data_IF_428033725085
#
_entry.id   IF_428033725085
#
_cell.length_a   1.000
_cell.length_b   1.000
_cell.length_c   1.000
_cell.angle_alpha   90.00
_cell.angle_beta   90.00
_cell.angle_gamma   90.00
#
_symmetry.space_group_name_H-M   'P 1'
#
loop_
_entity.id
_entity.type
_entity.pdbx_description
1 polymer ?
#
# COMPACT_ATOMS: atom_id res chain seq x y z
N UNK A 1 12.96 -4.41 29.83
CA UNK A 1 11.87 -4.73 28.95
C UNK A 1 12.10 -4.90 26.95
N UNK A 2 11.74 -5.75 26.46
CA UNK A 2 12.08 -5.91 24.97
C UNK A 2 11.79 -4.68 24.22
N UNK A 3 12.19 -4.27 23.90
CA UNK A 3 11.55 -3.29 22.58
C UNK A 3 10.77 -3.71 21.63
N UNK A 4 9.80 -3.41 21.02
CA UNK A 4 8.91 -4.12 20.71
C UNK A 4 9.17 -3.20 19.42
N UNK A 5 10.27 -4.04 18.03
CA UNK A 5 10.58 -3.91 16.81
C UNK A 5 9.15 -3.13 16.05
N UNK A 6 8.77 -1.86 15.65
CA UNK A 6 7.47 -1.60 14.68
C UNK A 6 7.47 -2.06 13.47
N UNK A 7 6.49 -3.28 13.63
CA UNK A 7 6.47 -4.22 12.24
C UNK A 7 6.33 -2.68 11.36
N UNK A 8 7.12 -2.60 10.25
CA UNK A 8 6.85 -1.65 9.02
C UNK A 8 5.87 -1.98 8.03
N UNK A 9 5.62 -3.50 7.98
CA UNK A 9 5.03 -4.14 6.77
C UNK A 9 3.71 -4.52 6.78
N UNK A 10 2.60 -4.19 5.77
CA UNK A 10 1.30 -3.74 6.19
C UNK A 10 0.67 -5.68 6.08
N UNK A 11 0.79 -6.37 7.02
CA UNK A 11 0.81 -7.80 7.49
C UNK A 11 -0.73 -8.16 6.76
N UNK A 12 -1.89 -7.13 7.21
CA UNK A 12 -3.02 -7.54 6.90
C UNK A 12 -3.88 -7.28 5.43
N UNK A 13 -3.31 -6.42 4.67
CA UNK A 13 -3.12 -6.06 3.27
C UNK A 13 -2.53 -6.88 2.57
N UNK A 14 -1.53 -7.51 2.69
CA UNK A 14 -0.97 -8.75 2.37
C UNK A 14 -1.63 -10.02 2.49
N UNK A 15 -2.08 -10.04 3.59
CA UNK A 15 -3.01 -11.75 3.68
C UNK A 15 -4.54 -11.45 3.21
N UNK A 16 -5.38 -10.52 2.97
CA UNK A 16 -6.41 -9.63 1.75
C UNK A 16 -5.98 -9.46 0.30
N UNK A 17 -5.27 -10.05 -0.14
CA UNK A 17 -4.64 -10.13 -1.53
C UNK A 17 -6.06 -11.13 -2.25
N UNK A 18 -6.39 -10.07 -3.21
CA UNK A 18 -7.81 -11.50 -4.28
C UNK A 18 -6.59 -12.13 -4.36
N UNK A 19 -6.55 -13.66 -4.08
CA UNK A 19 -6.07 -14.79 -4.94
C UNK A 19 -6.41 -15.12 -6.20
N UNK A 20 -7.84 -14.64 -6.27
CA UNK A 20 -8.50 -14.97 -7.96
C UNK A 20 -8.72 -14.23 -9.07
N UNK A 21 -8.30 -13.02 -8.69
CA UNK A 21 -8.56 -11.89 -9.66
C UNK A 21 -7.62 -11.84 -10.99
N UNK A 22 -7.89 -11.99 -12.05
CA UNK A 22 -7.27 -12.42 -12.86
C UNK A 22 -6.49 -11.09 -13.66
N UNK A 23 -6.96 -9.50 -13.45
CA UNK A 23 -6.19 -8.69 -13.24
C UNK A 23 -5.44 -7.97 -12.14
N UNK A 24 -5.68 -8.64 -11.06
CA UNK A 24 -4.58 -8.53 -10.05
C UNK A 24 -4.22 -9.98 -9.67
N UNK A 25 -2.76 -10.50 -9.42
CA UNK A 25 -2.67 -11.65 -9.32
C UNK A 25 -1.92 -11.45 -8.16
N UNK A 26 -2.74 -11.96 -7.37
CA UNK A 26 -2.09 -12.26 -5.74
C UNK A 26 -0.09 -12.19 -6.37
N UNK A 27 0.08 -11.68 -4.78
CA UNK A 27 2.36 -11.18 -5.19
C UNK A 27 2.28 -12.44 -4.05
N UNK A 28 2.60 -13.67 -4.03
CA UNK A 28 2.84 -14.37 -2.79
C UNK A 28 4.43 -14.34 -2.36
N UNK A 29 5.53 -13.00 -2.74
CA UNK A 29 6.89 -12.77 -2.18
C UNK A 29 6.20 -11.79 -1.49
N UNK A 30 6.72 -12.14 -0.28
CA UNK A 30 6.26 -11.11 0.90
C UNK A 30 7.44 -9.45 0.60
N UNK A 31 8.97 -9.64 0.25
CA UNK A 31 9.54 -9.10 -0.83
C UNK A 31 9.00 -7.79 -1.45
N UNK A 32 8.60 -8.84 -2.40
CA UNK A 32 8.48 -8.36 -3.45
C UNK A 32 6.76 -7.13 -3.23
N UNK A 33 6.37 -7.47 -2.66
CA UNK A 33 4.58 -7.00 -2.33
C UNK A 33 5.34 -6.02 -1.48
N UNK A 34 5.34 -5.77 -0.45
CA UNK A 34 6.20 -4.61 0.40
C UNK A 34 6.92 -3.66 -0.85
N UNK A 35 7.76 -3.73 -1.54
CA UNK A 35 8.30 -2.97 -2.48
C UNK A 35 7.30 -2.34 -3.61
N UNK A 36 6.45 -3.35 -3.77
CA UNK A 36 5.21 -2.67 -4.76
C UNK A 36 4.49 -1.55 -3.91
N UNK A 37 4.04 -2.28 -2.80
CA UNK A 37 3.12 -1.70 -1.31
C UNK A 37 4.12 0.04 -1.26
N UNK A 38 5.28 0.37 -1.39
CA UNK A 38 5.81 1.49 -1.38
C UNK A 38 5.24 2.54 -2.13
N UNK A 39 5.69 1.90 -3.33
CA UNK A 39 5.53 2.41 -4.43
C UNK A 39 3.73 3.37 -4.57
N UNK A 40 3.28 1.87 -4.46
CA UNK A 40 1.62 2.54 -4.18
C UNK A 40 1.37 3.70 -3.48
N UNK A 41 2.01 3.38 -2.29
CA UNK A 41 1.79 4.44 -1.13
C UNK A 41 2.16 5.99 -1.40
N UNK A 42 3.52 5.67 -2.06
CA UNK A 42 4.15 7.43 -3.10
C UNK A 42 3.37 7.95 -4.24
N UNK A 43 2.83 6.73 -5.00
CA UNK A 43 1.56 7.39 -6.04
C UNK A 43 0.40 7.61 -5.56
N UNK A 44 -0.28 7.70 -4.31
CA UNK A 44 -1.52 8.17 -3.73
C UNK A 44 -0.83 8.76 -3.09
N UNK A 45 -0.35 9.28 -2.24
CA UNK A 45 0.36 10.93 -1.98
C UNK A 45 0.68 11.77 -2.85
N UNK A 46 1.54 11.42 -3.91
CA UNK A 46 1.41 11.96 -5.16
C UNK A 46 0.26 12.59 -5.59
N UNK A 47 -0.78 11.99 -5.88
CA UNK A 47 -1.90 12.07 -6.39
C UNK A 47 -3.07 12.87 -6.30
N UNK A 48 -2.75 12.63 -4.69
CA UNK A 48 -3.30 13.93 -3.41
C UNK A 48 -2.95 15.36 -3.29
N UNK A 49 -0.95 15.11 -3.47
CA UNK A 49 -1.19 16.60 -3.61
C UNK A 49 -1.17 17.42 -5.11
N UNK A 50 -1.05 16.31 -5.82
CA UNK A 50 -1.62 17.42 -7.21
C UNK A 50 -2.72 17.15 -7.67
N UNK A 51 -3.95 17.14 -6.94
CA UNK A 51 -5.02 17.34 -7.00
C UNK A 51 -5.54 18.67 -7.23
N UNK A 52 -5.52 19.57 -7.52
CA UNK A 52 -5.90 21.44 -7.12
C UNK A 52 -7.57 21.69 -7.28
N UNK A 53 -7.99 20.21 -7.14
CA UNK A 53 -9.83 20.59 -7.61
C UNK A 53 -10.49 20.76 -6.63
N UNK A 54 -9.94 19.82 -5.74
CA UNK A 54 -11.00 19.57 -4.14
C UNK A 54 -10.27 20.97 -3.05
N UNK A 55 -9.58 21.86 -3.43
CA UNK A 55 -9.31 22.92 -2.58
C UNK A 55 -11.19 24.28 -2.35
N UNK A 56 -11.61 24.15 -4.02
CA UNK A 56 -12.45 25.04 -3.48
C UNK A 56 -14.36 24.74 -3.65
N UNK A 57 -14.40 23.40 -2.47
CA UNK A 57 -15.59 23.29 -2.06
C UNK A 57 -15.48 22.72 -0.72
N UNK A 58 -15.91 24.28 0.10
CA UNK A 58 -16.07 24.40 1.12
C UNK A 58 -15.53 25.62 1.97
#
# INVERSE_FOLDING_TARGET
MPKIKKINFPVWQYLTQSLFDEHCPAILSPRLYFHLYQVRYLEKCWSRLHRPEERFQN
#
